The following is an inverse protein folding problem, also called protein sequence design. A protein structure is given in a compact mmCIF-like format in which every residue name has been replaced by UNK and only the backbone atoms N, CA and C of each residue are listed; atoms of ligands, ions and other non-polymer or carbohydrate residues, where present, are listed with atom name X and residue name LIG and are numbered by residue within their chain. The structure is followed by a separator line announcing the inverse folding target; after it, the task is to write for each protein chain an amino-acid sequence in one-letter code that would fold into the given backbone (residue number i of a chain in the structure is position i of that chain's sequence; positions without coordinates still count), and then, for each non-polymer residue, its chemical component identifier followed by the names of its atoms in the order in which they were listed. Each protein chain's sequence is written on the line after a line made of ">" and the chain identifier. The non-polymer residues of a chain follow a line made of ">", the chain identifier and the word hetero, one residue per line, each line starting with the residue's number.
data_IF_750384411127
#
_entry.id   IF_750384411127
#
_cell.length_a   1.000
_cell.length_b   1.000
_cell.length_c   1.000
_cell.angle_alpha   90.00
_cell.angle_beta   90.00
_cell.angle_gamma   90.00
#
_symmetry.space_group_name_H-M   'P 1'
#
loop_
_entity.id
_entity.type
_entity.pdbx_description
1 polymer ?
#
# COMPACT_ATOMS: atom_id res chain seq x y z
N UNK A 1 -5.69 -18.01 12.92
CA UNK A 1 -5.74 -16.58 12.15
C UNK A 1 -5.04 -15.51 12.15
N UNK A 2 -4.43 -15.55 13.81
CA UNK A 2 -3.33 -14.16 14.31
C UNK A 2 -1.89 -14.37 13.84
N UNK A 3 -1.49 -15.46 13.30
CA UNK A 3 -0.47 -15.85 13.11
C UNK A 3 0.30 -15.09 12.14
N UNK A 4 -0.45 -14.37 11.33
CA UNK A 4 0.03 -13.22 10.18
C UNK A 4 0.34 -12.09 10.00
N UNK A 5 -0.69 -11.64 11.55
CA UNK A 5 -0.55 -10.09 11.73
C UNK A 5 0.90 -9.24 12.32
N UNK A 6 2.08 -9.74 11.19
CA UNK A 6 3.29 -9.45 11.46
C UNK A 6 3.08 -7.83 12.00
N UNK A 7 3.63 -7.31 13.51
CA UNK A 7 3.92 -6.40 13.62
C UNK A 7 4.88 -5.77 13.31
N UNK A 8 4.89 -4.51 12.15
CA UNK A 8 6.01 -3.85 11.66
C UNK A 8 6.29 -2.35 12.32
N UNK A 9 7.56 -2.44 12.56
CA UNK A 9 7.72 -1.32 12.53
C UNK A 9 7.44 0.09 11.80
N UNK A 10 6.68 1.29 12.12
CA UNK A 10 6.71 2.31 10.92
C UNK A 10 7.53 2.74 10.29
N UNK A 11 7.65 2.45 8.64
CA UNK A 11 8.74 2.66 7.80
C UNK A 11 8.09 3.83 6.63
N UNK A 12 9.40 4.42 6.00
CA UNK A 12 8.80 5.34 4.69
C UNK A 12 8.26 4.60 3.73
N UNK A 13 8.24 3.33 3.96
CA UNK A 13 7.67 2.18 2.59
C UNK A 13 6.41 1.71 3.04
N UNK A 14 5.48 1.86 2.56
CA UNK A 14 3.86 1.47 2.67
C UNK A 14 3.99 -0.05 1.32
N UNK A 15 3.14 -1.24 2.30
CA UNK A 15 2.77 -2.09 1.37
C UNK A 15 1.30 -1.86 1.01
N UNK A 16 0.98 -1.88 0.09
CA UNK A 16 -0.19 -1.69 -0.59
C UNK A 16 -0.98 -3.21 -1.22
N UNK A 17 -2.34 -3.60 -1.24
CA UNK A 17 -2.66 -4.89 -1.92
C UNK A 17 -4.21 -4.64 -1.83
N UNK A 18 -4.76 -5.38 -2.55
CA UNK A 18 -5.80 -5.58 -2.69
C UNK A 18 -6.78 -4.39 -3.98
N UNK A 19 -6.15 -3.95 -4.69
CA UNK A 19 -6.48 -3.15 -5.46
C UNK A 19 -6.92 -3.52 -6.91
N UNK A 20 -7.37 -2.87 -7.80
CA UNK A 20 -7.95 -3.46 -9.08
C UNK A 20 -6.66 -3.73 -10.16
N UNK A 21 -6.94 -4.79 -10.65
CA UNK A 21 -5.96 -5.11 -12.10
C UNK A 21 -4.95 -3.43 -12.90
N UNK A 22 -6.29 -2.94 -13.01
CA UNK A 22 -6.48 -1.80 -13.93
C UNK A 22 -5.62 -0.47 -12.74
N UNK A 23 -5.53 -0.79 -11.44
CA UNK A 23 -4.14 -0.33 -10.73
C UNK A 23 -2.64 0.00 -11.46
N UNK A 24 -2.59 1.70 -11.90
CA UNK A 24 -1.13 2.06 -12.54
C UNK A 24 -0.44 2.91 -11.08
N UNK A 25 0.58 3.21 -11.87
CA UNK A 25 1.42 4.00 -10.48
C UNK A 25 0.53 6.14 -10.42
N UNK A 26 0.31 5.68 -11.41
CA UNK A 26 -0.27 7.31 -11.70
C UNK A 26 -1.47 7.50 -11.01
N UNK A 27 -2.30 6.27 -10.92
CA UNK A 27 -3.86 5.98 -10.10
C UNK A 27 -3.69 6.01 -8.60
N UNK A 28 -2.68 5.46 -8.59
CA UNK A 28 -2.33 5.26 -6.69
C UNK A 28 -1.93 6.53 -5.77
N UNK A 29 -0.83 7.41 -7.15
CA UNK A 29 -0.24 8.51 -6.80
C UNK A 29 -1.45 9.93 -6.78
N UNK A 30 -2.53 9.76 -7.82
CA UNK A 30 -3.53 10.14 -7.20
C UNK A 30 -4.76 9.93 -5.91
N UNK A 31 -4.81 8.54 -6.55
CA UNK A 31 -5.68 8.32 -5.06
C UNK A 31 -4.93 8.94 -3.65
N UNK A 32 -3.33 8.58 -3.50
CA UNK A 32 -3.32 9.57 -2.01
C UNK A 32 -2.96 11.04 -1.91
N UNK A 33 -3.10 11.64 -3.45
CA UNK A 33 -2.87 13.25 -3.48
C UNK A 33 -4.32 13.65 -2.84
N UNK A 34 -5.93 12.71 -4.20
CA UNK A 34 -6.70 12.81 -3.49
C UNK A 34 -7.64 12.96 -1.85
N UNK A 35 -6.74 11.61 -1.37
CA UNK A 35 -6.63 11.88 -0.07
C UNK A 35 -5.77 12.65 0.98
N UNK A 36 -5.51 13.66 0.38
CA UNK A 36 -4.50 14.49 1.23
C UNK A 36 -3.28 13.96 2.15
N UNK A 37 -2.98 13.22 0.91
CA UNK A 37 -1.38 12.98 1.56
C UNK A 37 -0.29 13.04 0.39
N UNK A 38 0.83 12.95 0.83
CA UNK A 38 1.87 13.27 -0.05
C UNK A 38 1.97 12.18 -1.43
N UNK A 39 2.33 12.84 -2.53
CA UNK A 39 2.61 11.49 -3.07
C UNK A 39 3.85 10.97 -3.32
N UNK A 40 3.90 9.47 -3.51
CA UNK A 40 4.73 8.77 -3.47
C UNK A 40 5.95 9.02 -4.14
N UNK A 41 7.28 9.13 -3.37
CA UNK A 41 8.31 9.04 -4.46
C UNK A 41 8.91 7.76 -5.42
N UNK A 42 8.34 7.09 -4.58
CA UNK A 42 8.01 5.80 -5.83
C UNK A 42 7.27 4.55 -5.58
N UNK A 43 6.88 4.33 -6.74
CA UNK A 43 5.86 3.31 -6.93
C UNK A 43 6.48 2.00 -7.05
N UNK A 44 6.03 0.89 -7.20
CA UNK A 44 6.43 -0.70 -7.49
C UNK A 44 5.06 -1.37 -7.21
N UNK A 45 4.84 -1.84 -8.45
CA UNK A 45 3.95 -2.35 -8.55
C UNK A 45 4.33 -3.68 -8.81
N UNK A 46 4.18 -5.05 -7.83
CA UNK A 46 4.13 -6.29 -7.73
C UNK A 46 3.40 -6.94 -9.26
N UNK A 47 4.74 -8.07 -10.05
CA UNK A 47 4.25 -9.08 -11.34
C UNK A 47 3.23 -9.19 -10.23
N UNK A 48 1.83 -9.43 -11.54
CA UNK A 48 0.34 -9.99 -10.96
C UNK A 48 0.88 -11.97 -11.06
N UNK A 49 0.55 -12.49 -10.57
CA UNK A 49 0.57 -13.76 -9.72
C UNK A 49 -0.54 -14.39 -10.32
N UNK A 50 -1.43 -13.29 -10.04
CA UNK A 50 -3.24 -13.46 -9.89
C UNK A 50 -4.08 -12.73 -10.46
N UNK A 51 -4.74 -12.86 -11.49
CA UNK A 51 -5.56 -11.96 -12.02
C UNK A 51 -6.95 -11.27 -11.11
N UNK A 52 -6.77 -11.45 -9.90
CA UNK A 52 -8.14 -11.08 -9.25
C UNK A 52 -7.49 -9.25 -8.48
N UNK A 53 -6.54 -9.85 -8.36
CA UNK A 53 -5.90 -8.14 -7.29
C UNK A 53 -4.32 -7.61 -7.41
N UNK A 54 -4.36 -6.58 -7.64
CA UNK A 54 -3.01 -5.95 -7.54
C UNK A 54 -2.34 -6.03 -5.79
N UNK A 55 -1.05 -5.67 -6.34
CA UNK A 55 -0.22 -5.52 -4.83
C UNK A 55 0.78 -4.81 -5.19
N UNK A 56 1.46 -3.94 -3.96
CA UNK A 56 2.91 -3.43 -4.40
C UNK A 56 3.50 -2.80 -3.18
N UNK A 57 4.26 -1.64 -3.66
CA UNK A 57 4.77 -1.14 -2.47
C UNK A 57 4.55 0.62 -2.62
N UNK A 58 5.07 1.73 -1.79
CA UNK A 58 4.93 2.92 -2.12
C UNK A 58 6.16 3.11 -1.13
N UNK A 59 7.10 3.59 -1.85
CA UNK A 59 8.38 4.72 -1.18
C UNK A 59 7.70 5.58 -0.66
N UNK A 60 7.82 6.29 0.27
CA UNK A 60 7.34 8.11 1.04
C UNK A 60 9.10 8.87 1.55
N UNK A 61 9.49 9.75 1.39
CA UNK A 61 10.31 10.26 1.80
C UNK A 61 10.65 10.32 3.19
N UNK A 62 9.59 10.23 3.91
CA UNK A 62 9.66 10.21 5.53
C UNK A 62 8.58 8.97 6.07
N UNK A 63 8.90 8.50 7.22
CA UNK A 63 7.99 7.22 7.79
C UNK A 63 6.81 8.32 7.98
N UNK A 64 7.01 9.61 8.49
CA UNK A 64 6.24 10.32 9.12
C UNK A 64 4.58 10.37 7.96
N UNK A 65 5.29 10.84 6.60
CA UNK A 65 4.67 11.26 5.54
C UNK A 65 3.92 9.62 5.34
N UNK A 66 5.31 8.73 5.24
CA UNK A 66 4.02 7.00 5.00
C UNK A 66 2.69 7.10 5.90
N UNK A 67 3.35 7.43 6.96
CA UNK A 67 2.18 7.12 8.29
C UNK A 67 0.95 7.79 7.70
N UNK A 68 0.89 9.19 8.08
CA UNK A 68 0.03 10.05 6.90
C UNK A 68 -1.15 9.74 5.62
N UNK A 69 0.36 9.19 5.22
CA UNK A 69 -0.76 8.81 3.87
C UNK A 69 -1.21 7.37 4.11
N UNK A 70 -0.96 6.41 5.00
CA UNK A 70 -1.28 5.22 5.51
C UNK A 70 -2.57 5.67 6.16
N UNK A 71 -2.51 6.68 6.64
CA UNK A 71 -3.92 6.93 7.76
C UNK A 71 -5.16 7.75 6.81
N UNK A 72 -4.41 8.59 5.92
CA UNK A 72 -5.59 9.17 5.27
C UNK A 72 -6.05 7.94 3.83
N UNK A 73 -5.06 7.12 3.51
CA UNK A 73 -5.93 6.44 2.08
C UNK A 73 -5.91 5.04 2.48
N UNK A 74 -5.80 4.56 3.76
CA UNK A 74 -6.33 3.26 4.30
C UNK A 74 -7.66 2.70 4.24
N UNK A 75 -7.93 1.78 3.63
CA UNK A 75 -9.26 1.31 3.23
C UNK A 75 -10.10 2.04 2.38
N UNK A 76 -9.42 2.87 1.16
CA UNK A 76 -9.82 3.53 -0.27
C UNK A 76 -10.59 2.69 -0.77
N UNK A 77 -11.87 2.67 -0.80
CA UNK A 77 -12.29 1.91 -1.91
C UNK A 77 -12.29 2.46 -3.46
N UNK A 78 -11.82 1.37 -4.85
CA UNK A 78 -11.44 1.54 -5.89
C UNK A 78 -12.70 1.00 -6.81
N UNK A 79 -13.07 2.14 -7.70
CA UNK A 79 -13.87 1.11 -8.84
C UNK A 79 -13.22 -0.07 -9.88
N UNK A 80 -13.66 -1.00 -10.16
CA UNK A 80 -12.66 -2.14 -10.94
C UNK A 80 -13.60 -2.05 -12.26
N UNK A 81 -13.82 -2.20 -13.33
CA UNK A 81 -14.41 -2.06 -14.11
C UNK A 81 -14.31 -4.49 -14.60
N UNK A 82 -14.05 -4.57 -13.81
CA UNK A 82 -13.95 -5.92 -14.12
C UNK A 82 -15.41 -6.44 -12.95
N UNK A 83 -15.96 -5.84 -11.86
CA UNK A 83 -17.36 -6.14 -11.02
C UNK A 83 -17.48 -5.26 -10.43
N UNK A 84 -18.96 -5.72 -10.34
CA UNK A 84 -19.60 -5.08 -9.00
C UNK A 84 -19.33 -4.21 -7.48
N UNK A 85 -18.23 -4.98 -7.25
CA UNK A 85 -17.91 -4.52 -5.85
C UNK A 85 -16.70 -3.63 -6.20
N UNK A 86 -16.74 -2.49 -4.85
CA UNK A 86 -15.49 -1.83 -4.68
C UNK A 86 -14.31 -2.81 -4.31
N UNK A 87 -13.60 -2.51 -5.11
CA UNK A 87 -12.02 -2.88 -4.08
C UNK A 87 -11.36 -1.81 -2.91
N UNK A 88 -11.13 -2.79 -2.13
CA UNK A 88 -11.07 -2.05 -0.98
C UNK A 88 -9.42 -2.07 -1.00
N UNK A 89 -8.36 -0.87 -1.20
CA UNK A 89 -7.18 -0.96 -1.04
C UNK A 89 -6.99 -0.82 0.22
N UNK A 90 -6.17 -1.88 0.94
CA UNK A 90 -5.26 -1.92 2.32
C UNK A 90 -3.67 -1.52 1.89
N UNK A 91 -3.51 -0.75 3.52
CA UNK A 91 -2.45 -0.20 3.48
C UNK A 91 -2.08 -0.38 4.43
N UNK A 92 -0.57 -0.78 4.56
CA UNK A 92 0.29 -1.40 5.59
C UNK A 92 1.87 -1.08 5.46
N UNK A 93 2.49 -0.64 6.91
CA UNK A 93 4.07 -0.51 6.74
C UNK A 93 4.93 -2.07 5.88
N UNK A 94 5.28 -1.74 4.85
CA UNK A 94 6.14 -3.14 4.78
C UNK A 94 7.56 -3.05 5.48
N UNK A 95 7.32 -4.31 5.81
CA UNK A 95 8.49 -4.85 6.79
C UNK A 95 9.84 -5.09 6.04
N UNK A 96 10.66 -3.77 5.64
CA UNK A 96 11.78 -4.20 5.60
C UNK A 96 12.66 -4.73 6.25
N UNK A 97 13.36 -5.81 5.22
CA UNK A 97 14.43 -6.82 5.66
C UNK A 97 15.71 -5.91 6.47
N UNK A 98 15.51 -4.74 6.75
CA UNK A 98 15.92 -3.73 8.00
C UNK A 98 16.60 -5.05 9.01
N UNK A 99 17.82 -5.90 8.65
CA UNK A 99 17.81 -6.88 9.62
C UNK A 99 18.49 -6.55 10.99
N UNK A 100 18.19 -5.27 11.80
CA UNK A 100 18.69 -5.02 13.04
C UNK A 100 17.85 -5.38 14.39
N UNK A 101 16.59 -5.73 14.21
CA UNK A 101 15.78 -6.02 15.62
C UNK A 101 14.62 -7.38 15.43
N UNK A 102 15.89 -8.17 15.37
CA UNK A 102 15.07 -9.59 16.14
C UNK A 102 16.30 -9.67 16.76
N UNK A 103 16.81 -9.38 17.66
CA UNK A 103 18.25 -9.81 19.12
C UNK A 103 17.51 -9.18 20.01
N UNK A 104 16.47 -10.12 20.58
CA UNK A 104 16.32 -10.65 22.15
C UNK A 104 15.11 -11.40 22.25
#
# INVERSE_FOLDING_TARGET
>A
MAARNRIVKPTHVLHWYNAPVTMTEEKLKELFVDKGAVAPDKVVIFPQRSERSSAGICEFPNTERATEALMLANHTPVESPVGKAPYIVKLAFAGGRDGKDFRM
#
